data_IF_249392092468
#
_entry.id   IF_249392092468
#
_cell.length_a   1.000
_cell.length_b   1.000
_cell.length_c   1.000
_cell.angle_alpha   90.00
_cell.angle_beta   90.00
_cell.angle_gamma   90.00
#
_symmetry.space_group_name_H-M   'P 1'
#
loop_
_entity.id
_entity.type
_entity.pdbx_description
1 polymer ?
#
# COMPACT_ATOMS: atom_id res chain seq x y z
N UNK A 1 17.79 7.03 19.23
CA UNK A 1 17.43 6.91 17.62
C UNK A 1 17.65 8.21 17.16
N UNK A 2 18.43 8.34 15.80
CA UNK A 2 19.12 9.42 15.41
C UNK A 2 18.20 10.18 14.25
N UNK A 3 17.50 10.98 13.96
CA UNK A 3 15.86 11.43 13.13
C UNK A 3 16.49 11.17 11.60
N UNK A 4 17.78 10.68 11.30
CA UNK A 4 17.62 10.40 9.94
C UNK A 4 17.33 8.69 9.43
N UNK A 5 17.87 7.98 10.98
CA UNK A 5 17.05 6.78 10.97
C UNK A 5 15.28 6.00 10.95
N UNK A 6 14.87 6.85 11.76
CA UNK A 6 13.46 6.87 11.84
C UNK A 6 12.40 7.40 10.70
N UNK A 7 13.33 8.02 9.83
CA UNK A 7 12.42 8.43 8.20
C UNK A 7 12.41 7.26 7.31
N UNK A 8 13.24 5.83 7.54
CA UNK A 8 13.37 5.04 6.48
C UNK A 8 12.68 3.47 6.98
N UNK A 9 12.85 4.05 8.44
CA UNK A 9 11.92 2.28 9.09
C UNK A 9 10.47 1.86 8.53
N UNK A 10 10.29 0.91 8.36
CA UNK A 10 8.68 0.46 8.14
C UNK A 10 7.89 0.69 10.03
N UNK A 11 6.83 1.75 9.69
CA UNK A 11 6.09 1.51 11.09
C UNK A 11 5.68 0.37 11.75
N UNK A 12 5.89 -0.08 13.31
CA UNK A 12 5.90 -0.62 13.68
C UNK A 12 4.55 -1.56 13.74
N UNK A 13 3.21 -0.28 13.50
CA UNK A 13 1.90 -1.05 13.18
C UNK A 13 1.77 -1.66 11.79
N UNK A 14 2.36 -1.45 11.05
CA UNK A 14 2.20 -1.70 9.47
C UNK A 14 2.94 -3.40 9.50
N UNK A 15 3.95 -3.59 10.30
CA UNK A 15 5.15 -4.32 9.90
C UNK A 15 4.14 -5.53 11.48
N UNK A 16 3.65 -5.07 12.06
CA UNK A 16 2.84 -6.00 13.14
C UNK A 16 1.77 -6.78 12.46
N UNK A 17 0.88 -5.77 11.70
CA UNK A 17 -0.32 -6.19 10.75
C UNK A 17 0.02 -6.89 9.98
N UNK A 18 1.43 -7.02 9.14
CA UNK A 18 1.49 -7.89 8.22
C UNK A 18 2.25 -9.35 8.64
N UNK A 19 2.39 -9.36 9.89
CA UNK A 19 2.94 -10.44 10.84
C UNK A 19 1.66 -10.89 10.84
N UNK A 20 0.55 -10.49 11.31
CA UNK A 20 -0.45 -11.35 12.01
C UNK A 20 -1.45 -11.62 10.79
N UNK A 21 -1.13 -11.24 9.07
CA UNK A 21 -1.95 -11.67 8.21
C UNK A 21 -1.37 -13.35 8.05
N UNK A 22 0.02 -13.31 8.03
CA UNK A 22 0.70 -14.77 8.28
C UNK A 22 -0.25 -15.60 8.76
N UNK A 23 -0.81 -17.44 7.87
CA UNK A 23 -0.91 -18.16 8.91
C UNK A 23 0.39 -18.76 9.29
N UNK A 24 0.80 -18.85 10.62
CA UNK A 24 1.83 -19.62 10.98
C UNK A 24 1.08 -21.40 10.39
N UNK A 25 0.64 -21.80 10.29
CA UNK A 25 0.47 -23.00 10.43
C UNK A 25 0.91 -23.63 8.71
N UNK A 26 0.44 -23.31 8.07
CA UNK A 26 1.59 -23.15 6.80
C UNK A 26 2.35 -23.15 6.38
N UNK A 27 3.15 -22.21 7.76
CA UNK A 27 4.45 -22.36 7.19
C UNK A 27 5.41 -22.88 7.35
N UNK A 28 6.92 -23.46 6.39
CA UNK A 28 7.87 -24.65 6.89
C UNK A 28 8.22 -24.50 7.82
N UNK A 29 9.14 -25.59 8.27
CA UNK A 29 9.99 -25.09 9.70
C UNK A 29 10.94 -25.09 9.42
N UNK A 30 11.80 -23.96 10.50
CA UNK A 30 13.18 -22.99 10.04
C UNK A 30 13.03 -21.79 10.27
N UNK A 31 14.03 -21.13 10.29
CA UNK A 31 13.98 -19.89 10.91
C UNK A 31 13.21 -18.56 9.53
N UNK A 32 13.35 -17.69 10.11
CA UNK A 32 12.75 -16.00 9.21
C UNK A 32 14.20 -15.86 8.80
N UNK A 33 14.49 -16.09 7.77
CA UNK A 33 15.72 -15.46 6.72
C UNK A 33 15.21 -13.38 6.59
N UNK A 34 15.84 -12.33 6.93
CA UNK A 34 15.92 -11.06 6.05
C UNK A 34 17.03 -10.93 5.89
N UNK A 35 17.63 -10.64 4.07
CA UNK A 35 18.67 -10.63 3.65
C UNK A 35 19.02 -9.55 3.51
N UNK A 36 18.15 -8.55 4.13
CA UNK A 36 18.27 -7.16 3.62
C UNK A 36 18.00 -6.20 5.23
N UNK A 37 17.98 -6.54 6.04
CA UNK A 37 17.65 -6.49 7.14
C UNK A 37 17.08 -4.96 7.83
N UNK A 38 18.00 -4.42 7.44
CA UNK A 38 18.38 -2.54 7.96
C UNK A 38 17.68 -2.38 9.17
N UNK A 39 17.22 -1.99 9.71
CA UNK A 39 17.21 -1.93 11.02
C UNK A 39 16.44 -3.01 12.08
N UNK A 40 15.88 -4.01 11.37
CA UNK A 40 15.29 -5.22 11.39
C UNK A 40 13.59 -5.16 12.59
N UNK A 41 13.24 -3.98 12.38
CA UNK A 41 11.45 -3.82 12.68
C UNK A 41 10.71 -4.85 12.24
N UNK A 42 11.03 -4.52 10.89
CA UNK A 42 10.04 -5.89 9.75
C UNK A 42 10.97 -7.79 10.55
N UNK A 43 11.86 -8.05 10.79
CA UNK A 43 11.56 -9.32 11.24
C UNK A 43 11.75 -9.50 12.87
N UNK A 44 11.40 -8.71 13.22
CA UNK A 44 11.12 -8.55 14.85
C UNK A 44 9.86 -8.72 15.02
N UNK A 45 8.85 -8.33 14.22
CA UNK A 45 7.28 -8.14 13.69
C UNK A 45 7.17 -9.59 13.24
N UNK A 46 7.83 -10.19 12.32
CA UNK A 46 7.72 -11.24 11.77
C UNK A 46 7.77 -12.38 12.61
N UNK A 47 9.19 -12.13 13.53
CA UNK A 47 10.13 -13.10 14.29
C UNK A 47 8.94 -13.38 15.44
N UNK A 48 8.08 -12.36 16.28
CA UNK A 48 7.13 -11.91 17.42
C UNK A 48 5.55 -12.91 17.07
N UNK A 49 5.48 -12.87 15.70
CA UNK A 49 4.09 -12.63 15.75
C UNK A 49 4.10 -14.02 15.15
N UNK A 50 4.86 -14.62 14.42
CA UNK A 50 4.92 -16.10 14.26
C UNK A 50 5.75 -17.38 14.64
N UNK A 51 6.76 -16.66 15.98
CA UNK A 51 7.00 -17.11 17.16
C UNK A 51 8.03 -18.23 16.81
N UNK A 52 9.20 -17.68 15.57
CA UNK A 52 10.12 -18.25 15.18
C UNK A 52 11.41 -17.39 15.31
N UNK A 53 12.17 -17.96 15.80
CA UNK A 53 13.52 -17.84 15.04
C UNK A 53 14.21 -16.66 13.76
N UNK A 54 14.69 -15.48 14.28
CA UNK A 54 15.06 -14.85 12.99
C UNK A 54 16.63 -15.15 12.94
N UNK A 55 16.83 -14.68 11.17
CA UNK A 55 18.21 -14.44 10.79
C UNK A 55 18.45 -13.57 9.87
N UNK A 56 19.01 -12.36 10.77
CA UNK A 56 19.21 -11.49 9.67
C UNK A 56 20.29 -11.07 8.96
N UNK A 57 20.59 -10.45 7.58
CA UNK A 57 21.58 -10.49 7.05
C UNK A 57 21.53 -8.62 6.91
N UNK A 58 22.63 -7.95 7.11
CA UNK A 58 22.67 -6.69 6.68
C UNK A 58 24.57 -6.52 6.37
N UNK A 59 24.23 -5.14 5.54
CA UNK A 59 25.54 -5.43 4.49
C UNK A 59 26.69 -4.12 5.00
N UNK A 60 25.93 -2.99 5.83
CA UNK A 60 26.63 -2.09 6.80
C UNK A 60 26.96 -2.52 8.15
N UNK A 61 28.02 -2.67 8.83
CA UNK A 61 28.24 -3.35 10.12
C UNK A 61 27.51 -2.21 10.84
N UNK A 62 27.42 -0.97 11.29
CA UNK A 62 26.69 -0.24 11.84
C UNK A 62 25.28 -0.58 12.03
N UNK A 63 24.74 -0.28 10.84
CA UNK A 63 23.37 -0.72 10.90
C UNK A 63 22.73 -2.20 11.31
N UNK A 64 23.87 -3.15 11.36
CA UNK A 64 23.61 -4.75 11.66
C UNK A 64 23.53 -4.57 13.16
N UNK A 65 24.87 -3.68 14.05
CA UNK A 65 24.57 -3.60 15.03
C UNK A 65 23.78 -3.49 15.83
N UNK A 66 22.84 -2.24 14.93
CA UNK A 66 22.00 -1.52 15.29
C UNK A 66 20.77 -2.37 15.18
N UNK A 67 20.48 -3.46 14.18
CA UNK A 67 19.43 -4.61 13.68
C UNK A 67 19.22 -5.34 15.54
N UNK A 68 21.10 -5.84 15.44
CA UNK A 68 21.22 -6.80 16.62
C UNK A 68 20.15 -6.45 18.21
N UNK A 69 21.14 -5.04 18.61
CA UNK A 69 20.28 -4.50 19.39
C UNK A 69 19.18 -4.18 19.70
N UNK A 70 18.40 -3.77 18.79
CA UNK A 70 16.74 -4.19 19.05
C UNK A 70 16.38 -5.24 18.56
N UNK A 71 16.97 -6.24 18.30
CA UNK A 71 16.52 -7.47 18.15
C UNK A 71 16.41 -8.23 19.70
N UNK A 72 17.83 -7.69 20.70
CA UNK A 72 18.25 -8.09 21.46
C UNK A 72 17.10 -7.18 22.89
N UNK A 73 16.79 -6.00 22.46
CA UNK A 73 15.84 -5.31 23.16
C UNK A 73 14.49 -6.23 22.78
N UNK A 74 13.82 -6.44 22.19
CA UNK A 74 12.58 -7.27 21.40
C UNK A 74 12.29 -8.97 22.60
N UNK A 75 13.67 -9.56 22.84
CA UNK A 75 13.11 -10.38 23.20
C UNK A 75 13.39 -10.51 24.47
N UNK A 76 11.86 -11.44 24.92
CA UNK A 76 11.42 -12.19 26.04
C UNK A 76 12.61 -12.55 26.52
N UNK A 77 12.94 -12.69 27.96
CA UNK A 77 13.97 -13.05 28.75
C UNK A 77 13.75 -15.13 28.51
N UNK A 78 12.69 -15.49 28.87
CA UNK A 78 12.29 -17.27 28.73
C UNK A 78 12.11 -17.50 27.50
N UNK A 79 12.09 -16.61 26.30
CA UNK A 79 12.21 -17.32 24.63
C UNK A 79 13.11 -18.03 24.28
N UNK A 80 12.75 -19.36 24.45
CA UNK A 80 13.81 -20.48 23.92
C UNK A 80 14.30 -20.56 22.40
N UNK A 81 13.28 -20.10 22.11
CA UNK A 81 13.47 -20.32 20.42
C UNK A 81 14.09 -18.91 19.84
N UNK A 82 13.93 -17.58 20.58
CA UNK A 82 14.86 -16.70 19.86
C UNK A 82 16.64 -16.41 20.76
N UNK A 83 16.62 -17.52 21.42
CA UNK A 83 18.33 -18.25 21.61
C UNK A 83 19.08 -18.19 20.47
N UNK A 84 17.85 -18.97 18.99
CA UNK A 84 18.60 -19.09 18.12
C UNK A 84 18.82 -17.95 16.86
N UNK A 85 18.62 -16.80 17.26
CA UNK A 85 18.35 -15.82 16.71
C UNK A 85 19.48 -15.13 16.00
N UNK A 86 20.14 -14.72 14.99
CA UNK A 86 21.38 -14.33 14.74
C UNK A 86 21.35 -13.10 13.71
N UNK A 87 22.32 -12.01 14.01
CA UNK A 87 22.44 -10.94 12.90
C UNK A 87 23.98 -10.91 12.00
N UNK A 88 23.82 -11.43 10.80
CA UNK A 88 24.95 -11.09 10.04
C UNK A 88 25.83 -10.26 9.32
N UNK A 89 26.84 -10.08 9.30
CA UNK A 89 27.46 -8.64 8.86
C UNK A 89 27.82 -9.21 7.20
N UNK A 90 27.37 -8.96 6.11
CA UNK A 90 27.44 -9.24 5.25
C UNK A 90 26.79 -9.37 3.71
N UNK A 91 27.01 -9.80 2.71
CA UNK A 91 25.82 -9.03 1.38
C UNK A 91 24.83 -10.26 1.43
N UNK A 92 23.60 -9.77 1.53
CA UNK A 92 22.15 -10.84 1.49
C UNK A 92 22.42 -11.88 -0.16
N UNK A 93 22.98 -11.48 -0.68
CA UNK A 93 23.31 -12.32 -2.12
C UNK A 93 24.16 -13.87 -1.58
N UNK A 94 25.51 -13.74 -0.92
CA UNK A 94 25.73 -14.64 -0.29
C UNK A 94 25.38 -15.47 0.67
N UNK A 95 24.37 -16.25 -0.07
CA UNK A 95 23.45 -17.61 0.56
C UNK A 95 24.62 -18.14 1.36
N UNK A 96 25.42 -18.83 0.80
CA UNK A 96 26.16 -20.34 1.00
C UNK A 96 27.34 -19.57 2.16
N UNK A 97 27.60 -18.36 1.83
CA UNK A 97 28.47 -17.83 2.79
C UNK A 97 27.76 -17.69 4.73
N UNK A 98 26.76 -17.13 4.06
CA UNK A 98 25.56 -16.63 5.13
C UNK A 98 25.17 -18.17 5.88
N UNK A 99 24.63 -18.65 5.33
CA UNK A 99 23.81 -20.12 6.56
C UNK A 99 25.24 -20.93 6.99
N UNK A 100 26.79 -21.09 6.60
CA UNK A 100 27.44 -21.53 7.28
C UNK A 100 27.93 -20.83 8.72
N UNK A 101 28.08 -19.54 8.24
CA UNK A 101 28.50 -18.60 9.08
C UNK A 101 27.17 -18.75 10.71
N UNK A 102 26.21 -18.40 9.81
CA UNK A 102 24.88 -18.94 10.82
C UNK A 102 24.99 -20.25 11.42
N UNK A 103 24.87 -21.11 11.01
CA UNK A 103 25.04 -22.98 11.76
C UNK A 103 26.38 -22.71 12.74
N UNK A 104 27.59 -22.32 12.31
CA UNK A 104 29.00 -22.57 12.65
C UNK A 104 28.73 -21.61 14.27
N UNK A 105 27.80 -20.36 14.03
CA UNK A 105 27.61 -19.44 15.24
C UNK A 105 26.61 -20.13 16.36
N UNK A 106 25.77 -20.75 16.35
CA UNK A 106 24.57 -21.94 16.81
C UNK A 106 25.43 -22.94 17.26
N UNK A 107 26.38 -23.54 16.83
CA UNK A 107 27.93 -24.86 17.29
C UNK A 107 28.45 -24.23 18.46
N UNK A 108 28.88 -22.81 17.96
CA UNK A 108 30.05 -21.82 19.32
C UNK A 108 28.71 -21.53 20.12
N UNK A 109 27.26 -21.53 20.05
CA UNK A 109 26.93 -21.06 21.59
C UNK A 109 26.04 -22.71 22.01
N UNK A 110 26.56 -24.00 21.45
CA UNK A 110 26.02 -25.40 21.84
C UNK A 110 24.98 -26.14 21.47
N UNK A 111 24.01 -24.99 20.43
CA UNK A 111 23.26 -25.72 19.57
C UNK A 111 23.97 -26.25 18.46
N UNK A 112 23.48 -27.54 18.32
CA UNK A 112 24.01 -28.56 17.62
C UNK A 112 22.73 -29.08 16.15
N UNK A 113 21.30 -27.90 16.17
CA UNK A 113 20.97 -27.72 15.70
C UNK A 113 21.31 -27.06 14.11
N UNK A 114 21.05 -27.73 12.92
CA UNK A 114 21.12 -26.81 11.48
C UNK A 114 19.82 -26.43 11.00
N UNK A 115 19.23 -25.44 11.89
CA UNK A 115 17.39 -24.88 11.15
C UNK A 115 17.83 -24.83 9.84
N UNK A 116 16.61 -24.97 9.31
CA UNK A 116 16.97 -24.24 7.43
C UNK A 116 15.85 -23.42 7.44
N UNK A 117 15.90 -22.62 6.36
CA UNK A 117 15.28 -21.17 5.71
C UNK A 117 13.64 -21.34 6.08
N UNK A 118 13.23 -21.41 6.76
CA UNK A 118 11.48 -21.71 6.53
C UNK A 118 10.31 -20.59 5.97
N UNK A 119 10.83 -19.23 6.28
CA UNK A 119 10.26 -17.75 5.21
C UNK A 119 11.70 -16.94 4.74
N UNK A 120 11.45 -16.67 3.35
CA UNK A 120 12.93 -14.98 3.35
C UNK A 120 11.42 -14.11 3.45
N UNK A 121 12.17 -12.64 3.62
CA UNK A 121 11.45 -11.53 3.60
C UNK A 121 12.38 -11.00 2.91
N UNK A 122 12.35 -10.19 2.29
CA UNK A 122 13.22 -8.67 1.44
C UNK A 122 12.49 -7.51 1.13
N UNK A 123 13.02 -5.87 2.22
CA UNK A 123 12.41 -5.44 1.61
C UNK A 123 13.82 -4.23 1.03
N UNK A 124 14.24 -4.12 0.22
CA UNK A 124 14.73 -3.65 -0.81
C UNK A 124 15.55 -2.87 -0.60
N UNK A 125 16.66 -1.79 -0.44
CA UNK A 125 16.99 -0.53 -0.17
C UNK A 125 16.48 0.12 -2.00
N UNK A 126 15.93 1.20 -1.59
CA UNK A 126 15.10 1.91 -2.70
C UNK A 126 16.43 3.02 -3.03
N UNK A 127 16.25 3.54 -4.59
CA UNK A 127 16.95 4.86 -5.02
C UNK A 127 16.26 5.75 -4.21
N UNK A 128 17.03 7.29 -3.99
CA UNK A 128 16.87 8.17 -3.18
C UNK A 128 15.35 9.59 -3.82
N UNK A 129 15.26 9.23 -5.33
CA UNK A 129 15.26 9.47 -6.22
C UNK A 129 13.38 8.91 -6.05
N UNK A 130 12.47 10.10 -5.42
CA UNK A 130 11.13 10.28 -5.37
C UNK A 130 9.99 9.96 -6.04
N UNK A 131 9.97 9.85 -7.41
CA UNK A 131 9.43 10.36 -7.95
C UNK A 131 9.28 8.80 -9.07
N UNK A 132 9.89 7.69 -9.62
CA UNK A 132 9.91 6.84 -10.32
C UNK A 132 10.76 6.06 -9.75
N UNK A 133 10.71 4.61 -9.26
CA UNK A 133 11.87 3.67 -8.91
C UNK A 133 11.75 2.31 -10.20
N UNK A 134 12.87 2.09 -10.45
CA UNK A 134 13.24 1.02 -10.93
C UNK A 134 13.95 -0.22 -10.42
N UNK A 135 12.97 -1.62 -10.69
CA UNK A 135 14.07 -2.74 -10.13
C UNK A 135 15.07 -2.94 -10.09
N UNK A 136 15.80 -2.37 -11.25
CA UNK A 136 17.24 -2.41 -11.93
C UNK A 136 18.17 -1.39 -10.59
N UNK A 137 17.76 -0.70 -9.76
CA UNK A 137 17.89 0.43 -9.07
C UNK A 137 17.98 -0.35 -7.63
N UNK A 138 17.15 -1.41 -7.09
CA UNK A 138 17.27 -1.63 -5.74
C UNK A 138 18.11 -2.74 -5.63
N UNK A 139 18.35 -2.42 -4.20
CA UNK A 139 19.75 -3.28 -3.57
C UNK A 139 18.80 -3.92 -2.59
N UNK A 140 19.46 -5.48 -2.22
CA UNK A 140 19.67 -6.45 -3.39
C UNK A 140 19.09 -6.75 -4.71
N UNK A 141 19.76 -7.16 -5.52
CA UNK A 141 19.07 -7.28 -6.77
C UNK A 141 18.28 -8.44 -6.41
N UNK A 142 16.73 -8.70 -6.90
CA UNK A 142 16.17 -9.94 -7.10
C UNK A 142 16.23 -11.06 -7.57
N UNK A 143 16.81 -10.81 -8.45
CA UNK A 143 17.33 -12.04 -9.31
C UNK A 143 18.38 -12.82 -8.89
N UNK A 144 19.55 -12.48 -8.44
CA UNK A 144 20.48 -12.97 -7.73
C UNK A 144 20.14 -13.39 -6.49
N UNK A 145 19.79 -12.52 -5.86
CA UNK A 145 19.49 -12.91 -4.05
C UNK A 145 18.04 -14.14 -4.16
N UNK A 146 17.55 -13.80 -4.85
CA UNK A 146 16.55 -15.41 -5.00
C UNK A 146 17.02 -17.19 -5.66
N UNK A 147 17.97 -16.59 -6.85
CA UNK A 147 18.28 -17.96 -7.13
C UNK A 147 19.06 -18.14 -5.90
N UNK A 148 20.28 -17.61 -5.25
CA UNK A 148 21.22 -17.85 -4.05
C UNK A 148 20.55 -18.69 -3.08
N UNK A 149 19.24 -18.07 -2.28
CA UNK A 149 18.61 -19.04 -1.06
C UNK A 149 17.90 -19.92 -2.07
N UNK A 150 17.31 -20.15 -3.36
CA UNK A 150 16.66 -21.09 -3.55
C UNK A 150 16.87 -22.61 -3.04
N UNK A 151 17.90 -22.95 -2.70
CA UNK A 151 18.31 -24.45 -2.66
C UNK A 151 18.57 -24.12 -1.01
N UNK A 152 18.19 -23.58 -0.17
CA UNK A 152 17.89 -23.30 1.47
C UNK A 152 16.58 -22.74 1.70
N UNK A 153 15.94 -22.86 0.89
CA UNK A 153 14.81 -22.78 1.27
C UNK A 153 14.11 -23.61 1.50
N UNK A 154 13.07 -23.88 2.50
CA UNK A 154 12.26 -25.06 2.77
C UNK A 154 10.79 -25.19 2.50
N UNK A 155 10.28 -26.19 1.81
CA UNK A 155 8.69 -26.15 0.53
C UNK A 155 7.72 -26.39 1.75
N UNK A 156 6.95 -25.31 1.68
CA UNK A 156 5.71 -25.42 2.02
C UNK A 156 4.65 -26.10 1.58
N UNK A 157 3.33 -26.50 1.73
CA UNK A 157 2.50 -27.29 1.07
C UNK A 157 1.93 -26.14 -0.88
N UNK A 158 2.13 -25.06 -0.51
CA UNK A 158 2.53 -24.68 -1.83
C UNK A 158 3.34 -23.85 -2.37
N UNK A 159 4.52 -24.34 -1.71
CA UNK A 159 6.56 -23.87 -2.39
C UNK A 159 6.84 -22.78 -0.93
N UNK A 160 8.18 -22.63 -1.33
CA UNK A 160 8.46 -21.92 -0.23
C UNK A 160 7.91 -20.64 0.15
N UNK A 161 7.96 -19.81 1.42
CA UNK A 161 7.25 -18.85 1.97
C UNK A 161 8.27 -17.61 1.74
N UNK A 162 8.00 -16.78 0.69
CA UNK A 162 8.57 -15.93 0.20
C UNK A 162 7.93 -14.64 0.35
N UNK A 163 8.21 -13.35 1.03
CA UNK A 163 7.72 -12.18 1.34
C UNK A 163 8.51 -10.71 0.39
N UNK A 164 8.28 -10.27 -0.71
CA UNK A 164 8.93 -9.20 -1.28
C UNK A 164 8.51 -7.79 -0.93
N UNK A 165 8.91 -6.97 -0.39
CA UNK A 165 8.65 -5.97 0.01
C UNK A 165 9.06 -4.79 -1.38
N UNK A 166 8.11 -4.60 -1.94
CA UNK A 166 8.93 -3.56 -3.13
C UNK A 166 8.14 -2.37 -3.36
N UNK A 167 8.68 -0.97 -4.07
CA UNK A 167 8.37 0.05 -4.41
C UNK A 167 6.58 -0.15 -4.49
N UNK A 168 5.79 1.03 -3.98
CA UNK A 168 4.66 1.14 -4.62
C UNK A 168 4.35 2.00 -5.68
N UNK A 169 6.09 2.18 -6.38
CA UNK A 169 6.20 3.17 -7.65
C UNK A 169 6.66 2.49 -9.11
N UNK A 170 6.40 0.57 -9.03
CA UNK A 170 6.65 0.01 -10.00
C UNK A 170 5.75 -0.03 -10.85
N UNK A 171 6.05 0.02 -12.30
CA UNK A 171 4.63 0.04 -13.14
C UNK A 171 4.90 -1.17 -13.50
N UNK A 172 3.49 -1.64 -14.01
CA UNK A 172 2.84 -2.88 -14.04
C UNK A 172 3.79 -4.01 -15.28
N UNK A 173 4.58 -3.00 -15.93
CA UNK A 173 5.83 -3.42 -16.66
C UNK A 173 6.96 -3.97 -16.11
N UNK A 174 7.10 -3.40 -14.90
CA UNK A 174 8.17 -4.05 -13.83
C UNK A 174 7.33 -4.62 -13.06
N UNK A 175 6.45 -4.85 -12.22
CA UNK A 175 5.67 -6.09 -11.69
C UNK A 175 5.53 -7.43 -12.46
N UNK A 176 5.68 -7.29 -13.88
CA UNK A 176 5.32 -8.60 -14.98
C UNK A 176 7.40 -8.72 -14.78
N UNK A 177 8.06 -8.28 -14.44
CA UNK A 177 9.33 -8.49 -14.66
C UNK A 177 9.76 -8.81 -13.14
N UNK A 178 9.15 -8.75 -12.13
CA UNK A 178 9.21 -9.18 -10.70
C UNK A 178 8.83 -10.91 -10.88
N UNK A 179 7.38 -10.72 -11.98
CA UNK A 179 7.16 -12.16 -11.59
C UNK A 179 7.25 -12.96 -13.00
N UNK A 180 8.23 -12.36 -13.56
CA UNK A 180 8.88 -12.99 -14.64
C UNK A 180 10.19 -14.08 -13.66
N UNK A 181 11.16 -12.97 -12.92
CA UNK A 181 12.37 -13.52 -12.17
C UNK A 181 11.62 -14.81 -11.01
N UNK A 182 10.70 -14.06 -10.33
CA UNK A 182 10.28 -15.32 -9.57
C UNK A 182 9.47 -16.91 -9.80
N UNK A 183 8.92 -16.31 -11.57
CA UNK A 183 8.55 -17.68 -11.97
C UNK A 183 9.93 -18.80 -13.00
N UNK A 184 11.02 -17.99 -12.82
CA UNK A 184 12.04 -18.55 -13.35
C UNK A 184 12.93 -19.15 -12.28
N UNK A 185 12.33 -18.58 -11.10
CA UNK A 185 13.80 -18.94 -9.70
C UNK A 185 12.73 -20.17 -9.49
N UNK A 186 11.24 -20.32 -9.01
CA UNK A 186 10.13 -21.30 -8.39
C UNK A 186 9.12 -21.06 -9.32
N UNK A 187 8.97 -21.79 -10.65
CA UNK A 187 7.98 -22.19 -11.47
C UNK A 187 7.21 -22.49 -10.95
N UNK A 188 5.52 -22.26 -11.16
CA UNK A 188 4.57 -22.94 -10.99
C UNK A 188 3.89 -22.09 -9.58
N UNK A 189 4.45 -21.77 -8.64
CA UNK A 189 4.12 -21.22 -7.31
C UNK A 189 3.60 -19.98 -7.22
N UNK A 190 2.54 -20.53 -6.59
CA UNK A 190 0.99 -19.46 -6.30
C UNK A 190 2.01 -17.86 -5.80
N UNK A 191 1.03 -17.01 -6.30
CA UNK A 191 1.54 -15.54 -5.83
C UNK A 191 0.67 -14.52 -5.60
N UNK A 192 0.49 -13.45 -4.48
CA UNK A 192 -0.58 -12.52 -4.49
C UNK A 192 0.40 -11.55 -4.27
N UNK A 193 -0.18 -10.57 -5.17
CA UNK A 193 0.13 -9.07 -5.00
C UNK A 193 -0.33 -8.49 -4.53
N UNK A 194 -0.22 -7.64 -3.42
CA UNK A 194 -0.71 -6.99 -2.26
C UNK A 194 -0.15 -5.27 -1.96
N UNK A 195 -1.35 -4.57 -2.44
CA UNK A 195 -1.50 -2.92 -2.66
C UNK A 195 -2.23 -2.68 -1.13
N UNK A 196 -1.31 -1.92 -0.41
CA UNK A 196 -1.69 -1.32 1.08
C UNK A 196 -1.68 0.39 0.87
N UNK A 197 -2.33 0.68 1.67
CA UNK A 197 -2.53 2.59 1.51
C UNK A 197 -3.58 2.71 3.28
N UNK A 198 -2.24 3.63 3.42
CA UNK A 198 -3.11 4.28 4.77
C UNK A 198 -3.86 5.40 4.69
N UNK A 199 -4.33 5.47 3.84
CA UNK A 199 -5.29 6.53 2.83
C UNK A 199 -5.19 7.96 2.11
N UNK A 200 -5.72 8.91 2.05
CA UNK A 200 -5.25 10.39 1.54
C UNK A 200 -4.40 10.26 -0.02
N UNK A 201 -5.05 9.35 -0.84
CA UNK A 201 -5.01 8.82 -1.85
C UNK A 201 -3.70 8.77 -2.76
N UNK A 202 -2.76 7.80 -2.04
CA UNK A 202 -1.53 7.02 -2.70
C UNK A 202 -1.47 5.80 -1.91
N UNK A 203 -0.60 4.92 -2.54
CA UNK A 203 -0.40 3.47 -2.49
C UNK A 203 1.01 3.96 -1.46
N UNK A 204 0.75 3.49 -0.25
CA UNK A 204 1.96 3.68 0.73
C UNK A 204 2.70 2.09 0.35
N UNK A 205 2.26 0.86 0.44
CA UNK A 205 3.13 -0.39 0.06
C UNK A 205 2.53 -1.28 -1.09
N UNK A 206 3.79 -2.28 -1.51
CA UNK A 206 3.50 -2.76 -2.73
C UNK A 206 4.07 -3.95 -1.91
N UNK A 207 3.81 -5.14 -2.01
CA UNK A 207 4.38 -6.53 -1.66
C UNK A 207 4.06 -7.81 -2.44
N UNK A 208 4.89 -8.51 -2.45
CA UNK A 208 4.63 -9.66 -3.51
C UNK A 208 4.69 -11.10 -2.33
N UNK A 209 3.58 -11.44 -2.23
CA UNK A 209 3.37 -12.76 -1.49
C UNK A 209 3.68 -14.35 -2.13
N UNK A 210 4.52 -14.85 -1.62
CA UNK A 210 5.22 -16.18 -2.79
C UNK A 210 4.89 -16.99 -1.75
N UNK A 211 4.24 -18.25 -2.85
CA UNK A 211 3.83 -19.74 -1.96
C UNK A 211 3.18 -20.06 -1.08
N UNK A 212 3.78 -20.64 0.23
CA UNK A 212 3.01 -20.89 1.47
C UNK A 212 2.45 -19.82 1.62
N UNK A 213 2.75 -18.60 1.80
CA UNK A 213 1.95 -17.42 2.26
C UNK A 213 0.82 -16.59 1.49
N UNK A 214 1.35 -17.47 -0.04
CA UNK A 214 0.19 -16.10 -0.83
C UNK A 214 -0.98 -16.55 -0.49
N UNK A 215 -2.40 -15.72 -1.16
CA UNK A 215 -3.92 -15.80 -1.25
C UNK A 215 -3.85 -16.83 -2.06
N UNK A 216 -5.46 -17.66 -2.15
CA UNK A 216 -5.36 -18.57 -3.52
C UNK A 216 -5.86 -17.39 -4.67
N UNK A 217 -6.50 -15.87 -3.87
CA UNK A 217 -5.94 -15.26 -5.23
C UNK A 217 -4.95 -14.47 -5.47
N UNK A 218 -5.44 -13.71 -7.05
CA UNK A 218 -3.82 -13.01 -7.78
C UNK A 218 -3.93 -11.52 -6.41
N UNK A 219 -4.20 -10.94 -6.58
CA UNK A 219 -4.62 -9.90 -6.23
C UNK A 219 -5.39 -9.74 -4.42
N UNK A 220 -4.33 -8.88 -3.94
CA UNK A 220 -4.99 -7.98 -2.86
C UNK A 220 -5.09 -6.64 -2.77
N UNK A 221 -5.95 -5.92 -1.73
CA UNK A 221 -5.73 -4.60 -1.62
C UNK A 221 -6.25 -4.53 -0.12
N UNK A 222 -5.25 -3.61 0.77
CA UNK A 222 -5.70 -3.62 2.13
C UNK A 222 -5.71 -2.06 2.84
N UNK A 223 -6.87 -1.79 3.42
CA UNK A 223 -7.04 -0.46 3.78
C UNK A 223 -6.65 -0.25 5.16
N UNK A 224 -5.45 0.40 5.68
CA UNK A 224 -5.26 0.26 6.85
C UNK A 224 -5.12 1.38 7.91
N UNK A 225 -5.62 1.53 8.98
CA UNK A 225 -5.82 1.92 10.21
C UNK A 225 -4.69 3.16 10.66
N UNK A 226 -4.94 3.90 11.74
CA UNK A 226 -3.20 3.86 12.61
C UNK A 226 -2.54 2.97 13.24
N UNK A 227 -3.80 1.54 13.30
CA UNK A 227 -2.94 0.43 14.45
C UNK A 227 -3.63 -0.67 13.29
N UNK A 228 -4.60 -0.81 12.93
CA UNK A 228 -5.19 -2.08 12.35
C UNK A 228 -5.80 -1.99 10.98
N UNK A 229 -5.35 -2.74 10.49
CA UNK A 229 -6.39 -3.50 9.16
C UNK A 229 -8.32 -2.93 9.34
N UNK A 230 -8.59 -1.46 8.50
CA UNK A 230 -9.87 -1.43 8.12
C UNK A 230 -10.46 -2.51 7.56
N UNK A 231 -9.89 -2.54 6.45
CA UNK A 231 -10.68 -3.40 5.12
C UNK A 231 -9.57 -4.18 4.34
N UNK A 232 -9.85 -5.14 3.58
CA UNK A 232 -9.30 -6.15 2.44
C UNK A 232 -9.86 -6.28 1.49
N UNK A 233 -10.08 -5.95 0.01
CA UNK A 233 -10.61 -6.92 -0.72
C UNK A 233 -9.59 -7.96 -1.57
N UNK A 234 -10.02 -9.30 -1.58
CA UNK A 234 -9.02 -10.27 -2.08
C UNK A 234 -9.51 -10.86 -3.92
N UNK A 235 -8.79 -10.92 -5.02
CA UNK A 235 -9.12 -11.20 -6.01
C UNK A 235 -9.02 -11.35 -7.64
N UNK A 236 -9.41 -11.24 -8.36
CA UNK A 236 -8.90 -11.38 -9.43
C UNK A 236 -9.24 -9.93 -10.24
N UNK A 237 -7.98 -9.26 -11.13
CA UNK A 237 -7.83 -8.03 -11.28
C UNK A 237 -9.00 -7.94 -12.67
N UNK A 238 -9.82 -7.03 -12.66
CA UNK A 238 -10.73 -6.76 -13.51
C UNK A 238 -10.25 -5.39 -14.34
N UNK A 239 -10.81 -4.94 -15.35
CA UNK A 239 -10.14 -3.71 -16.32
C UNK A 239 -11.55 -3.33 -16.26
N UNK A 240 -12.05 -1.74 -16.47
CA UNK A 240 -13.13 -1.03 -16.25
C UNK A 240 -12.67 -0.16 -17.45
N UNK A 241 -14.22 0.25 -18.14
CA UNK A 241 -14.00 1.59 -19.00
C UNK A 241 -13.93 2.95 -18.54
N UNK A 242 -13.49 3.96 -18.70
CA UNK A 242 -13.69 5.16 -18.21
C UNK A 242 -14.78 5.95 -19.41
N UNK A 243 -15.68 6.58 -18.52
CA UNK A 243 -17.20 6.76 -19.46
C UNK A 243 -16.35 8.51 -19.72
N UNK A 244 -16.83 8.82 -21.22
CA UNK A 244 -16.70 9.99 -21.71
C UNK A 244 -17.96 10.81 -20.96
N UNK A 245 -17.63 12.77 -20.58
CA UNK A 245 -19.31 13.16 -20.31
C UNK A 245 -19.37 14.28 -21.71
N UNK A 246 -20.24 13.87 -22.08
CA UNK A 246 -20.55 15.06 -23.12
C UNK A 246 -21.02 16.13 -22.66
N UNK A 247 -21.68 15.62 -21.41
CA UNK A 247 -22.97 16.91 -20.93
C UNK A 247 -22.54 17.28 -19.28
N UNK A 248 -22.70 18.11 -18.43
CA UNK A 248 -22.97 17.99 -17.27
C UNK A 248 -23.24 17.09 -16.46
N UNK A 249 -22.69 16.22 -15.45
CA UNK A 249 -23.71 15.50 -14.71
C UNK A 249 -24.61 15.85 -14.39
N UNK A 250 -26.01 15.14 -14.32
CA UNK A 250 -27.45 15.44 -13.21
C UNK A 250 -27.24 16.24 -11.76
N UNK A 251 -27.79 17.30 -11.40
CA UNK A 251 -27.74 17.19 -10.30
C UNK A 251 -28.39 16.23 -9.05
N UNK A 252 -27.79 15.70 -8.23
CA UNK A 252 -28.95 14.43 -7.29
C UNK A 252 -27.92 13.50 -7.67
N UNK A 253 -27.23 13.16 -8.46
CA UNK A 253 -26.49 12.08 -8.72
C UNK A 253 -24.86 12.11 -7.68
N UNK A 254 -24.28 11.17 -7.42
CA UNK A 254 -23.59 11.26 -6.61
C UNK A 254 -22.04 11.12 -7.11
N UNK A 255 -21.58 11.43 -6.58
CA UNK A 255 -19.84 11.81 -7.06
C UNK A 255 -19.20 10.83 -5.76
N UNK A 256 -17.96 9.88 -5.83
CA UNK A 256 -17.60 9.37 -4.93
C UNK A 256 -15.46 9.49 -5.66
N UNK A 257 -14.86 9.75 -4.84
CA UNK A 257 -13.37 9.79 -4.97
C UNK A 257 -12.82 8.64 -4.29
N UNK A 258 -12.57 7.32 -4.81
CA UNK A 258 -12.36 6.14 -4.43
C UNK A 258 -10.76 5.66 -4.10
N UNK A 259 -10.27 5.14 -3.12
CA UNK A 259 -8.66 5.26 -3.06
C UNK A 259 -7.78 4.63 -4.30
N UNK A 260 -6.95 5.12 -4.14
CA UNK A 260 -6.46 4.69 -5.62
C UNK A 260 -5.60 3.10 -5.25
N UNK A 261 -5.31 2.66 -4.39
CA UNK A 261 -4.84 1.08 -3.85
C UNK A 261 -5.92 0.18 -4.67
N UNK A 262 -7.46 0.70 -4.21
CA UNK A 262 -8.37 -0.46 -5.09
C UNK A 262 -8.26 -0.47 -6.21
N UNK A 263 -8.20 0.82 -7.09
CA UNK A 263 -7.93 0.46 -7.98
C UNK A 263 -6.88 -0.09 -9.18
N UNK A 264 -5.64 -0.01 -8.61
CA UNK A 264 -4.27 0.16 -8.65
C UNK A 264 -3.77 -1.43 -8.84
N UNK A 265 -4.41 -2.19 -7.74
CA UNK A 265 -4.93 -3.52 -7.81
C UNK A 265 -5.76 -4.38 -8.76
N UNK A 266 -6.57 -3.40 -9.50
CA UNK A 266 -7.41 -4.56 -10.21
C UNK A 266 -8.74 -4.63 -9.86
N UNK A 267 -9.10 -4.05 -8.30
CA UNK A 267 -10.11 -5.00 -7.55
C UNK A 267 -11.40 -4.17 -7.16
N UNK A 268 -11.30 -3.17 -8.23
CA UNK A 268 -11.89 -1.83 -8.31
C UNK A 268 -13.60 -2.61 -8.68
N UNK A 269 -13.93 -3.63 -9.63
CA UNK A 269 -15.33 -3.97 -9.62
C UNK A 269 -15.61 -4.79 -8.41
N UNK A 270 -14.49 -6.02 -7.83
CA UNK A 270 -14.99 -6.66 -7.00
C UNK A 270 -15.62 -5.91 -5.74
N UNK A 271 -15.33 -4.45 -5.36
CA UNK A 271 -15.72 -3.97 -4.67
C UNK A 271 -16.65 -2.94 -5.12
N UNK A 272 -17.16 -2.95 -6.06
CA UNK A 272 -18.16 -1.61 -6.71
C UNK A 272 -19.63 -3.07 -6.92
N UNK A 273 -19.36 -4.21 -6.75
CA UNK A 273 -20.60 -5.23 -6.91
C UNK A 273 -21.22 -5.11 -5.24
N UNK A 274 -20.17 -4.62 -4.51
CA UNK A 274 -20.84 -4.50 -2.81
C UNK A 274 -21.04 -3.05 -2.86
N UNK A 275 -20.35 -2.22 -2.89
CA UNK A 275 -20.79 -0.78 -2.76
C UNK A 275 -21.48 -0.05 -3.16
N UNK A 276 -22.19 -0.76 -4.67
CA UNK A 276 -23.21 0.29 -5.23
C UNK A 276 -24.71 -0.98 -5.49
N UNK A 277 -25.72 -0.24 -5.05
CA UNK A 277 -26.99 -0.88 -5.25
C UNK A 277 -27.09 -1.17 -6.55
N UNK A 278 -27.71 -2.44 -6.39
CA UNK A 278 -27.91 -3.17 -8.14
C UNK A 278 -28.59 -2.47 -9.01
N UNK A 279 -29.55 -2.33 -8.24
CA UNK A 279 -30.08 -0.61 -9.44
C UNK A 279 -30.26 0.33 -9.85
N UNK A 280 -28.51 0.86 -9.17
CA UNK A 280 -27.31 2.08 -9.24
C UNK A 280 -27.40 1.74 -10.52
N UNK A 281 -27.77 3.35 -11.21
CA UNK A 281 -26.29 3.28 -12.73
C UNK A 281 -24.80 3.89 -12.19
N UNK A 282 -24.26 3.66 -12.69
CA UNK A 282 -23.05 3.36 -12.38
C UNK A 282 -22.09 3.50 -13.44
N UNK A 283 -20.81 4.82 -13.29
CA UNK A 283 -19.56 4.63 -14.30
C UNK A 283 -18.26 5.45 -13.85
N UNK A 284 -17.29 4.99 -14.08
CA UNK A 284 -16.18 5.61 -14.18
C UNK A 284 -15.72 6.42 -14.43
N UNK A 285 -15.52 7.46 -13.82
CA UNK A 285 -15.08 9.07 -14.56
C UNK A 285 -13.44 9.06 -14.69
N UNK A 286 -12.98 8.53 -13.80
CA UNK A 286 -10.98 8.46 -13.66
C UNK A 286 -11.08 6.97 -12.71
N UNK A 287 -9.62 6.49 -13.73
CA UNK A 287 -9.50 5.53 -12.92
C UNK A 287 -7.98 5.25 -12.62
N UNK A 288 -6.80 6.32 -13.29
CA UNK A 288 -5.95 6.97 -13.34
C UNK A 288 -5.69 8.02 -12.31
N UNK A 289 -4.04 7.93 -11.73
CA UNK A 289 -3.78 8.59 -10.58
C UNK A 289 -4.14 9.10 -8.99
N UNK A 290 -4.23 10.15 -8.03
CA UNK A 290 -4.65 9.83 -7.09
C UNK A 290 -5.82 10.05 -6.12
N UNK A 291 -6.71 10.02 -7.48
CA UNK A 291 -8.45 10.57 -7.14
C UNK A 291 -9.20 9.48 -8.10
N UNK A 292 -9.17 8.26 -8.50
CA UNK A 292 -10.31 7.60 -9.02
C UNK A 292 -11.60 8.21 -8.93
N UNK A 293 -12.55 8.51 -9.88
CA UNK A 293 -13.96 9.16 -9.41
C UNK A 293 -14.65 8.53 -10.21
N UNK A 294 -15.76 7.49 -9.41
CA UNK A 294 -17.19 6.89 -9.47
C UNK A 294 -18.05 8.22 -9.59
N UNK A 295 -19.16 7.85 -10.33
CA UNK A 295 -20.71 8.55 -10.37
C UNK A 295 -21.44 7.07 -10.49
N UNK A 296 -22.35 7.88 -9.44
CA UNK A 296 -23.77 6.78 -9.45
C UNK A 296 -25.16 7.63 -9.59
N UNK A 297 -25.81 7.02 -9.78
CA UNK A 297 -27.15 7.59 -9.51
C UNK A 297 -28.14 7.43 -7.90
N UNK A 298 -27.36 6.93 -7.30
CA UNK A 298 -27.75 6.45 -6.05
C UNK A 298 -26.69 6.44 -4.74
N UNK A 299 -27.05 6.45 -3.73
CA UNK A 299 -25.57 6.40 -2.66
C UNK A 299 -24.86 5.37 -2.45
N UNK A 300 -23.90 5.46 -2.49
CA UNK A 300 -23.00 3.88 -1.52
C UNK A 300 -23.70 3.05 -0.69
N UNK A 301 -23.71 2.05 -0.85
CA UNK A 301 -23.59 1.63 0.67
C UNK A 301 -23.21 1.43 1.58
N UNK A 302 -24.23 2.00 2.75
CA UNK A 302 -23.16 2.34 4.30
C UNK A 302 -22.43 1.00 4.74
N UNK A 303 -21.21 0.63 4.83
CA UNK A 303 -20.81 -0.78 5.23
C UNK A 303 -18.95 -0.20 5.83
N UNK A 304 -18.75 -0.82 6.80
CA UNK A 304 -17.58 -0.03 7.17
C UNK A 304 -16.51 -0.47 6.21
N UNK A 305 -16.13 -1.95 5.78
CA UNK A 305 -15.35 -2.03 4.58
C UNK A 305 -15.51 -1.61 3.36
N UNK A 306 -16.45 -0.59 3.33
CA UNK A 306 -17.05 -0.36 1.91
C UNK A 306 -16.13 1.02 1.92
N UNK A 307 -17.31 1.65 3.09
CA UNK A 307 -16.50 3.24 3.19
C UNK A 307 -14.86 3.34 3.97
N UNK A 308 -14.24 2.30 4.26
CA UNK A 308 -12.74 2.68 4.53
C UNK A 308 -11.94 3.17 3.13
N UNK A 309 -12.64 2.32 1.58
CA UNK A 309 -11.62 2.58 0.77
C UNK A 309 -12.70 4.15 0.19
N UNK A 310 -13.50 4.73 0.50
CA UNK A 310 -13.89 5.86 0.16
C UNK A 310 -13.09 7.38 0.50
N UNK A 311 -12.81 7.75 -0.07
CA UNK A 311 -11.89 8.97 0.10
C UNK A 311 -13.01 10.21 0.31
N UNK A 312 -14.12 10.41 0.00
CA UNK A 312 -15.16 11.26 -0.28
C UNK A 312 -16.40 11.23 -1.11
N UNK A 313 -17.49 10.94 -0.40
CA UNK A 313 -19.06 10.77 -1.75
C UNK A 313 -19.73 12.27 -1.04
N UNK A 314 -20.06 12.22 -2.52
CA UNK A 314 -21.47 13.12 -2.16
C UNK A 314 -22.41 13.64 -3.30
N UNK A 315 -23.29 14.36 -2.92
CA UNK A 315 -24.30 14.44 -4.01
C UNK A 315 -24.07 15.93 -4.63
N UNK A 316 -24.09 15.50 -6.20
CA UNK A 316 -24.00 16.88 -6.59
C UNK A 316 -25.33 17.64 -6.28
N UNK A 317 -24.35 19.38 -6.31
CA UNK A 317 -25.58 20.08 -5.67
C UNK A 317 -25.39 21.36 -7.05
N UNK A 318 -23.77 21.62 -7.54
CA UNK A 318 -23.86 23.01 -7.81
C UNK A 318 -22.25 22.41 -9.26
N UNK A 319 -22.59 22.91 -10.33
CA UNK A 319 -21.81 22.93 -11.41
C UNK A 319 -21.06 24.70 -11.67
N UNK A 320 -19.79 24.71 -11.44
CA UNK A 320 -19.38 25.59 -12.09
C UNK A 320 -17.90 25.16 -13.51
N UNK A 321 -18.32 26.56 -14.38
CA UNK A 321 -17.31 26.23 -15.50
C UNK A 321 -15.98 27.09 -15.48
N UNK A 322 -15.63 27.55 -14.16
CA UNK A 322 -14.25 28.09 -13.77
C UNK A 322 -13.78 27.57 -12.86
N UNK A 323 -12.30 27.26 -12.43
CA UNK A 323 -11.70 26.94 -11.32
C UNK A 323 -11.92 27.95 -9.97
N UNK A 324 -11.67 27.12 -9.11
CA UNK A 324 -11.04 27.97 -7.55
C UNK A 324 -10.30 29.33 -7.68
N UNK A 325 -10.71 30.57 -8.04
CA UNK A 325 -9.03 31.63 -8.11
C UNK A 325 -9.70 32.25 -6.79
N UNK A 326 -8.46 33.09 -6.62
CA UNK A 326 -8.40 33.73 -5.59
C UNK A 326 -8.76 35.15 -5.57
N UNK A 327 -9.38 35.47 -6.96
CA UNK A 327 -10.44 36.82 -7.03
C UNK A 327 -11.98 36.28 -6.75
N UNK A 328 -12.22 34.94 -6.84
CA UNK A 328 -13.45 34.21 -7.12
C UNK A 328 -14.06 33.61 -5.80
N UNK A 329 -12.99 33.04 -5.25
CA UNK A 329 -13.19 32.37 -3.81
C UNK A 329 -14.03 32.86 -2.74
N UNK A 330 -14.56 33.57 -2.66
CA UNK A 330 -16.15 34.79 -1.65
C UNK A 330 -17.15 34.10 -2.82
N UNK A 331 -17.03 34.23 -3.76
CA UNK A 331 -18.04 33.81 -4.83
C UNK A 331 -18.41 32.22 -4.60
N UNK A 332 -17.12 31.51 -4.38
CA UNK A 332 -17.38 30.00 -4.26
C UNK A 332 -17.78 29.76 -2.92
N UNK A 333 -17.70 30.23 -1.86
CA UNK A 333 -18.43 30.18 -0.73
C UNK A 333 -19.13 30.59 -0.41
N UNK A 334 -19.86 31.89 -1.20
CA UNK A 334 -21.29 31.89 -0.73
C UNK A 334 -21.96 31.19 -1.81
N UNK A 335 -21.87 30.95 -2.73
CA UNK A 335 -22.66 29.38 -3.81
C UNK A 335 -23.02 28.22 -3.11
N UNK A 336 -22.02 28.04 -2.32
CA UNK A 336 -21.39 26.76 -1.63
C UNK A 336 -22.37 26.80 -0.12
N UNK A 337 -22.63 27.76 0.19
CA UNK A 337 -23.51 28.08 1.67
C UNK A 337 -24.87 28.09 0.86
N UNK A 338 -25.77 28.76 0.18
CA UNK A 338 -26.57 28.59 -0.42
C UNK A 338 -27.22 27.19 -0.92
N UNK A 339 -26.08 26.23 -0.98
CA UNK A 339 -26.21 24.56 -0.74
C UNK A 339 -26.22 24.19 -0.07
N UNK A 340 -26.01 24.57 1.41
CA UNK A 340 -26.10 24.32 2.46
C UNK A 340 -24.80 23.30 2.88
N UNK A 341 -23.81 23.81 2.79
CA UNK A 341 -22.03 23.65 2.80
C UNK A 341 -21.56 24.35 3.64
N UNK A 342 -21.46 24.07 4.84
CA UNK A 342 -20.29 25.10 5.71
C UNK A 342 -18.72 24.38 5.31
N UNK A 343 -18.39 23.47 5.11
CA UNK A 343 -16.80 23.35 4.22
C UNK A 343 -16.79 22.48 2.87
N UNK A 344 -15.78 23.34 2.18
CA UNK A 344 -15.31 22.67 1.66
C UNK A 344 -13.75 22.14 1.24
N UNK A 345 -13.40 20.98 0.78
CA UNK A 345 -11.98 20.31 0.38
C UNK A 345 -11.89 20.45 -1.41
N UNK A 346 -11.05 21.01 -1.42
CA UNK A 346 -10.58 21.80 -2.73
C UNK A 346 -9.97 20.19 -3.46
N UNK A 347 -10.81 18.72 -3.96
CA UNK A 347 -10.20 18.49 -4.51
C UNK A 347 -10.26 17.74 -6.00
N UNK A 348 -10.11 19.10 -6.49
CA UNK A 348 -9.69 19.64 -7.76
C UNK A 348 -8.11 19.31 -8.32
N UNK A 349 -7.80 19.42 -9.34
CA UNK A 349 -6.21 19.82 -9.92
C UNK A 349 -5.92 21.44 -10.22
N UNK A 350 -5.24 21.67 -9.16
CA UNK A 350 -4.65 22.87 -9.11
C UNK A 350 -3.59 23.33 -9.18
N UNK A 351 -2.56 24.10 -9.16
CA UNK A 351 -1.64 24.59 -8.90
C UNK A 351 -0.98 24.48 -6.96
N UNK A 352 -0.03 23.43 -7.02
CA UNK A 352 0.49 22.91 -5.81
C UNK A 352 1.24 24.24 -4.74
N UNK A 353 1.15 25.47 -6.17
CA UNK A 353 1.67 26.72 -4.86
C UNK A 353 0.82 27.52 -4.31
N UNK A 354 -0.19 27.39 -5.06
CA UNK A 354 -2.09 28.30 -5.14
C UNK A 354 -2.67 27.54 -4.07
N UNK A 355 -2.88 26.15 -4.04
CA UNK A 355 -3.92 25.11 -3.50
C UNK A 355 -4.00 25.81 -1.96
N UNK A 356 -3.05 25.41 -1.46
CA UNK A 356 -3.27 25.63 0.19
C UNK A 356 -3.56 27.18 0.57
N UNK A 357 -3.46 28.75 -0.60
CA UNK A 357 -3.93 29.99 -0.13
C UNK A 357 -5.41 30.01 -0.46
N UNK A 358 -5.73 28.98 -1.66
CA UNK A 358 -7.09 28.65 -1.77
C UNK A 358 -7.69 28.20 -0.96
N UNK A 359 -7.44 27.17 -0.52
CA UNK A 359 -8.29 26.45 0.92
C UNK A 359 -8.32 27.19 2.27
N UNK A 360 -7.21 28.10 2.45
CA UNK A 360 -7.30 28.45 3.75
C UNK A 360 -8.50 29.93 3.55
N UNK A 361 -8.71 30.10 2.25
CA UNK A 361 -9.39 31.52 2.13
C UNK A 361 -10.87 31.18 2.08
N UNK A 362 -11.44 29.93 1.51
CA UNK A 362 -12.13 29.27 1.65
C UNK A 362 -12.65 28.95 2.66
N UNK A 363 -12.22 28.45 3.75
CA UNK A 363 -11.95 27.93 4.96
C UNK A 363 -12.63 29.05 5.94
N UNK A 364 -11.92 30.25 5.57
CA UNK A 364 -12.30 31.47 6.82
C UNK A 364 -13.00 31.99 5.88
N UNK A 365 -14.34 31.67 4.71
CA UNK A 365 -15.64 32.28 4.12
C UNK A 365 -16.45 31.47 4.74
N UNK A 366 -16.24 30.40 5.05
CA UNK A 366 -17.24 29.45 5.42
C UNK A 366 -17.62 29.26 6.51
N UNK A 367 -16.38 30.11 7.31
CA UNK A 367 -16.20 29.52 9.06
C UNK A 367 -17.25 29.65 9.71
N UNK A 368 -18.14 30.95 9.40
CA UNK A 368 -19.57 30.72 10.41
C UNK A 368 -20.57 30.82 9.75
N UNK A 369 -20.39 29.88 8.83
CA UNK A 369 -21.75 29.21 7.90
C UNK A 369 -21.98 27.68 8.19
N UNK A 370 -23.21 27.58 8.85
CA UNK A 370 -23.74 26.21 9.62
C UNK A 370 -23.92 25.28 8.30
N UNK A 371 -23.48 23.97 8.33
CA UNK A 371 -23.84 23.59 7.03
C UNK A 371 -23.07 21.94 7.32
N UNK A 372 -22.92 20.94 5.49
CA UNK A 372 -22.61 20.18 5.43
C UNK A 372 -20.81 20.07 5.32
N UNK A 373 -20.66 18.66 5.48
CA UNK A 373 -19.16 19.06 4.55
C UNK A 373 -19.29 19.14 3.23
N UNK A 374 -18.53 19.46 2.21
CA UNK A 374 -18.30 19.13 0.67
C UNK A 374 -17.22 19.12 0.24
N UNK A 375 -17.24 18.73 -1.37
CA UNK A 375 -15.94 18.78 -1.93
C UNK A 375 -16.08 19.33 -3.04
N UNK A 376 -14.97 19.56 -3.87
CA UNK A 376 -15.21 20.35 -5.19
C UNK A 376 -13.97 19.13 -6.19
N UNK A 377 -14.33 18.96 -7.55
CA UNK A 377 -13.59 17.89 -8.01
C UNK A 377 -14.14 18.45 -9.71
N UNK A 378 -12.50 18.45 -10.25
CA UNK A 378 -12.43 18.71 -11.99
C UNK A 378 -12.76 17.33 -12.42
N UNK A 379 -13.89 17.98 -13.85
CA UNK A 379 -14.45 16.44 -14.75
C UNK A 379 -14.05 16.83 -16.39
N UNK A 380 -13.55 16.29 -16.62
CA UNK A 380 -13.78 16.62 -18.13
C UNK A 380 -14.66 16.27 -19.20
N UNK A 381 -14.65 17.67 -19.81
CA UNK A 381 -15.99 16.93 -20.57
C UNK A 381 -15.40 17.16 -21.99
N UNK A 382 -16.04 16.29 -22.49
CA UNK A 382 -15.55 15.69 -24.23
C UNK A 382 -16.64 16.73 -25.07
N UNK A 383 -16.30 17.71 -25.68
CA UNK A 383 -16.92 18.70 -26.07
C UNK A 383 -16.28 19.11 -27.49
N UNK A 384 -15.96 17.72 -28.60
CA UNK A 384 -14.94 17.57 -29.60
C UNK A 384 -13.68 18.52 -29.59
N UNK A 385 -13.07 19.48 -30.43
CA UNK A 385 -11.83 19.73 -30.46
C UNK A 385 -11.29 20.14 -29.42
N UNK A 386 -11.76 20.80 -28.36
CA UNK A 386 -11.36 21.52 -27.13
C UNK A 386 -12.25 21.15 -26.18
N UNK A 387 -11.05 19.83 -25.67
CA UNK A 387 -12.05 19.41 -24.07
C UNK A 387 -12.60 20.65 -23.23
N UNK A 388 -13.10 20.59 -22.32
CA UNK A 388 -13.53 21.71 -21.27
C UNK A 388 -13.79 20.93 -19.79
N UNK A 389 -12.51 21.72 -18.80
CA UNK A 389 -12.93 21.18 -17.71
C UNK A 389 -13.97 22.24 -16.39
N UNK A 390 -15.53 20.86 -16.08
CA UNK A 390 -16.21 21.54 -15.49
C UNK A 390 -15.75 21.25 -13.94
N UNK A 391 -16.26 22.15 -12.76
CA UNK A 391 -16.41 21.72 -11.63
C UNK A 391 -17.45 21.49 -10.95
N UNK A 392 -17.30 20.55 -10.33
CA UNK A 392 -18.82 19.70 -9.65
C UNK A 392 -18.34 20.26 -8.48
N UNK A 393 -19.22 21.07 -7.29
CA UNK A 393 -19.87 20.81 -5.98
C UNK A 393 -20.37 19.25 -5.53
N UNK A 394 -19.80 18.68 -4.40
CA UNK A 394 -20.49 17.42 -4.14
C UNK A 394 -20.86 17.84 -2.44
N UNK A 395 -21.95 17.80 -1.67
CA UNK A 395 -22.42 17.71 -0.69
C UNK A 395 -22.50 16.44 0.14
N UNK A 396 -21.22 16.25 0.71
CA UNK A 396 -21.34 15.10 1.92
C UNK A 396 -22.43 14.86 2.52
N UNK A 397 -23.18 13.35 3.07
CA UNK A 397 -24.24 12.81 3.92
C UNK A 397 -23.33 13.39 5.44
#
# INVERSE_FOLDING_TARGET
MTETLGRLSTPWSIAKARAEQIDATVLPAGVILDAAAGSGVQLIALTTGLRRPGLAIEIDPDIALLCAANMHSSSEEDDFQRSMDRVLVGDGCDAENAIVTFWNSLREAGTRAHPPIGMLHLDPARPRDAQKHEISEMQPSLAPLLAAWSSHLETGPRGPAILLDLSPRLSDEQQGLVDAVVETTFPGIPRTWEWLSQGGGRIDRLSLWIGSISSKKTRRCVRMGTKRVMASVEGEPRSSDVAKLERPPPFGAYLSIIDPALVHSGLHEAWLEQAVPEESGRSWLRLEGRRPLLITTDPLNSDADIDAFVIATGEIVQHRLSPPELRTIEQTAAAAARNGIGKITLRCTLDPAIHPTLQRRLDKALREVDGARGFMVDLELDRGSNGHTLYAVCKEN
#
